data_IF_172074336555
#
_entry.id   IF_172074336555
#
_cell.length_a   1.000
_cell.length_b   1.000
_cell.length_c   1.000
_cell.angle_alpha   90.00
_cell.angle_beta   90.00
_cell.angle_gamma   90.00
#
_symmetry.space_group_name_H-M   'P 1'
#
loop_
_entity.id
_entity.type
_entity.pdbx_description
1 polymer ?
#
# COMPACT_ATOMS: atom_id res chain seq x y z
N UNK A 1 44.22 11.79 -75.19
CA UNK A 1 43.16 11.09 -75.74
C UNK A 1 43.13 9.34 -75.45
N UNK A 2 41.65 9.43 -74.83
CA UNK A 2 40.43 10.43 -74.35
C UNK A 2 39.83 9.44 -73.31
N UNK A 3 39.19 10.48 -72.18
CA UNK A 3 37.78 9.36 -71.42
C UNK A 3 36.59 9.25 -72.62
N UNK A 4 35.95 8.22 -72.02
CA UNK A 4 34.78 8.59 -71.67
C UNK A 4 33.88 7.08 -71.39
N UNK A 5 33.67 7.36 -70.03
CA UNK A 5 32.18 6.50 -69.74
C UNK A 5 30.87 6.94 -71.10
N UNK A 6 30.05 6.12 -70.65
CA UNK A 6 28.09 6.59 -70.96
C UNK A 6 27.77 5.18 -71.32
N UNK A 7 26.95 4.74 -70.28
CA UNK A 7 25.21 4.25 -70.41
C UNK A 7 24.55 4.86 -70.94
N UNK A 8 23.67 5.06 -71.79
CA UNK A 8 22.39 4.77 -70.78
C UNK A 8 21.20 3.83 -72.02
N UNK A 9 19.92 3.74 -71.41
CA UNK A 9 18.36 3.16 -71.77
C UNK A 9 18.24 2.44 -73.25
N UNK A 10 17.15 1.49 -72.20
CA UNK A 10 15.71 1.74 -71.95
C UNK A 10 14.66 1.42 -72.79
N UNK A 11 13.88 0.41 -72.84
CA UNK A 11 12.35 0.39 -73.21
C UNK A 11 11.91 -1.24 -72.97
N UNK A 12 11.08 -1.32 -71.84
CA UNK A 12 9.92 -1.18 -71.55
C UNK A 12 8.83 -2.80 -72.33
N UNK A 13 8.51 -3.07 -71.38
CA UNK A 13 6.99 -3.88 -71.06
C UNK A 13 5.89 -3.73 -70.34
N UNK A 14 5.32 -2.56 -70.11
CA UNK A 14 4.16 -2.35 -69.36
C UNK A 14 2.95 -3.59 -68.81
N UNK A 15 2.51 -3.74 -68.09
CA UNK A 15 1.47 -3.15 -67.49
C UNK A 15 1.14 -3.94 -66.29
N UNK A 16 0.71 -2.65 -64.57
CA UNK A 16 0.33 -3.18 -63.77
C UNK A 16 -0.95 -4.61 -63.73
N UNK A 17 -0.57 -4.74 -62.09
CA UNK A 17 -1.95 -4.78 -61.44
C UNK A 17 -1.74 -5.50 -60.02
N UNK A 18 -1.76 -4.14 -58.91
CA UNK A 18 -1.44 -3.91 -58.07
C UNK A 18 -2.11 -5.60 -56.94
N UNK A 19 -1.54 -5.83 -55.89
CA UNK A 19 -1.91 -6.33 -54.40
C UNK A 19 -0.63 -6.16 -53.09
N UNK A 20 -0.93 -5.56 -52.65
CA UNK A 20 0.06 -5.71 -51.31
C UNK A 20 -0.12 -6.40 -50.21
N UNK A 21 0.62 -7.25 -49.77
CA UNK A 21 0.41 -8.19 -48.28
C UNK A 21 1.89 -7.97 -48.10
N UNK A 22 1.86 -7.36 -46.56
CA UNK A 22 2.59 -6.68 -46.04
C UNK A 22 3.51 -7.58 -45.06
N UNK A 23 5.00 -6.95 -44.23
CA UNK A 23 6.00 -7.75 -43.52
C UNK A 23 5.50 -7.68 -42.11
N UNK A 24 4.13 -9.02 -42.26
CA UNK A 24 4.47 -9.71 -40.63
C UNK A 24 4.83 -10.77 -40.16
N UNK A 25 5.67 -11.18 -40.99
CA UNK A 25 6.21 -12.59 -40.72
C UNK A 25 8.09 -12.65 -40.01
N UNK A 26 8.36 -11.40 -38.92
CA UNK A 26 9.54 -11.54 -38.42
C UNK A 26 9.02 -11.21 -36.92
N UNK A 27 8.38 -11.66 -36.27
CA UNK A 27 8.65 -11.29 -34.62
C UNK A 27 7.42 -12.06 -33.54
N UNK A 28 7.34 -13.69 -33.91
CA UNK A 28 6.40 -14.35 -32.99
C UNK A 28 7.92 -15.33 -31.94
N UNK A 29 8.52 -14.32 -30.96
CA UNK A 29 9.55 -14.94 -30.11
C UNK A 29 8.90 -14.73 -28.82
N UNK A 30 8.01 -16.10 -28.09
CA UNK A 30 7.57 -16.36 -26.92
C UNK A 30 7.82 -14.99 -26.09
N UNK A 31 6.79 -14.37 -25.95
CA UNK A 31 6.54 -13.85 -24.22
C UNK A 31 5.70 -15.21 -23.98
N UNK A 32 6.45 -15.48 -23.22
CA UNK A 32 6.03 -16.88 -21.98
C UNK A 32 5.23 -15.48 -20.88
N UNK A 33 4.04 -16.14 -21.06
CA UNK A 33 3.17 -15.02 -20.43
C UNK A 33 3.57 -15.78 -18.60
N UNK A 34 3.75 -14.68 -17.45
CA UNK A 34 4.23 -15.17 -16.15
C UNK A 34 3.04 -15.74 -15.86
N UNK A 35 3.45 -16.99 -15.04
CA UNK A 35 1.93 -18.52 -14.59
C UNK A 35 1.68 -17.41 -13.43
N UNK A 36 0.58 -16.89 -13.42
CA UNK A 36 0.00 -15.94 -12.23
C UNK A 36 -0.76 -17.24 -11.58
N UNK A 37 -0.40 -17.15 -10.20
CA UNK A 37 -0.90 -18.48 -9.10
C UNK A 37 -2.17 -18.43 -9.88
N UNK A 38 -3.27 -19.52 -10.33
CA UNK A 38 -4.58 -19.44 -10.10
C UNK A 38 -5.01 -20.16 -8.87
N UNK A 39 -4.46 -20.45 -7.65
CA UNK A 39 -4.43 -20.94 -6.27
C UNK A 39 -5.97 -19.83 -6.00
N UNK A 40 -6.87 -20.50 -5.48
CA UNK A 40 -7.85 -19.86 -4.57
C UNK A 40 -7.61 -19.39 -3.19
N UNK A 41 -7.06 -18.03 -3.29
CA UNK A 41 -6.80 -17.72 -1.74
C UNK A 41 -7.85 -18.19 -0.49
N UNK A 42 -7.99 -19.26 0.22
CA UNK A 42 -8.73 -19.76 0.90
C UNK A 42 -8.54 -19.06 2.41
N UNK A 43 -8.70 -18.21 3.23
CA UNK A 43 -8.23 -17.96 4.74
C UNK A 43 -8.89 -18.98 5.58
N UNK A 44 -8.01 -19.48 6.24
CA UNK A 44 -8.60 -20.51 7.14
C UNK A 44 -9.30 -20.00 8.13
N UNK A 45 -10.01 -20.90 8.43
CA UNK A 45 -11.95 -20.51 8.68
C UNK A 45 -11.34 -19.71 10.57
N UNK A 46 -10.54 -19.98 11.18
CA UNK A 46 -10.35 -19.06 12.32
C UNK A 46 -10.32 -17.81 12.09
N UNK A 47 -9.66 -16.92 11.01
CA UNK A 47 -9.71 -15.96 10.34
C UNK A 47 -10.60 -15.18 9.84
N UNK A 48 -11.48 -16.31 9.18
CA UNK A 48 -13.40 -16.41 8.18
C UNK A 48 -14.32 -14.65 9.00
N UNK A 49 -14.29 -15.35 10.60
CA UNK A 49 -14.74 -13.91 10.91
C UNK A 49 -13.96 -12.81 11.29
N UNK A 50 -12.51 -12.58 10.71
CA UNK A 50 -12.24 -11.19 11.19
C UNK A 50 -11.64 -10.77 10.32
N UNK A 51 -11.80 -10.46 8.90
CA UNK A 51 -11.81 -9.37 7.71
C UNK A 51 -13.05 -9.64 6.97
N UNK A 52 -13.74 -8.81 6.81
CA UNK A 52 -14.30 -8.53 5.77
C UNK A 52 -13.84 -8.17 4.33
N UNK A 53 -13.79 -9.17 3.26
CA UNK A 53 -13.00 -8.96 2.27
C UNK A 53 -13.89 -8.40 1.31
N UNK A 54 -14.17 -6.89 2.02
CA UNK A 54 -15.27 -5.94 1.19
C UNK A 54 -13.81 -5.09 0.12
N UNK A 55 -14.51 -4.85 -0.76
CA UNK A 55 -14.07 -3.21 -1.50
C UNK A 55 -15.14 -2.36 -1.21
N UNK A 56 -14.27 -1.24 -0.93
CA UNK A 56 -15.10 0.03 -0.54
C UNK A 56 -16.41 0.33 -1.75
N UNK A 57 -16.34 0.18 -2.52
CA UNK A 57 -17.75 0.42 -3.61
C UNK A 57 -18.60 -0.45 -2.98
N UNK A 58 -18.42 -1.72 -2.01
CA UNK A 58 -19.19 -3.27 -1.16
C UNK A 58 -19.54 -2.84 -0.29
N UNK A 59 -18.91 -2.24 0.52
CA UNK A 59 -18.80 -2.06 1.71
C UNK A 59 -19.95 -0.60 1.63
N UNK A 60 -20.06 0.66 1.33
CA UNK A 60 -20.82 1.37 0.85
C UNK A 60 -22.52 1.52 0.21
N UNK A 61 -22.71 0.47 -0.40
CA UNK A 61 -23.42 0.20 -1.27
C UNK A 61 -24.34 -1.49 -0.71
N UNK A 62 -23.70 -1.84 0.49
CA UNK A 62 -24.24 -2.97 1.32
C UNK A 62 -25.17 -2.90 2.10
N UNK A 63 -25.91 -3.86 2.39
CA UNK A 63 -26.82 -3.62 3.72
C UNK A 63 -26.56 -2.93 5.30
N UNK A 64 -24.99 -3.02 5.47
CA UNK A 64 -24.68 -2.39 6.66
C UNK A 64 -23.67 -1.01 6.65
N UNK A 65 -24.34 -0.58 5.16
CA UNK A 65 -23.68 0.41 4.33
C UNK A 65 -23.31 2.13 5.67
N UNK A 66 -24.31 2.31 6.11
CA UNK A 66 -24.31 3.28 7.06
C UNK A 66 -23.28 3.05 7.98
N UNK A 67 -23.45 1.89 9.03
CA UNK A 67 -22.24 1.67 9.87
C UNK A 67 -20.94 1.59 9.57
N UNK A 68 -20.38 1.22 8.24
CA UNK A 68 -19.55 1.11 7.40
C UNK A 68 -18.71 2.79 6.83
N UNK A 69 -19.70 3.60 6.58
CA UNK A 69 -19.56 4.87 6.49
C UNK A 69 -19.47 5.36 8.05
N UNK A 70 -19.88 5.49 8.86
CA UNK A 70 -19.32 5.81 10.32
C UNK A 70 -17.97 4.99 10.73
N UNK A 71 -17.60 4.35 10.83
CA UNK A 71 -16.54 3.80 10.66
C UNK A 71 -15.19 4.03 10.03
N UNK A 72 -16.03 4.87 8.45
CA UNK A 72 -14.94 5.47 7.30
C UNK A 72 -14.56 6.63 7.93
N UNK A 73 -15.96 7.36 8.18
CA UNK A 73 -15.29 8.92 8.97
C UNK A 73 -14.69 8.77 10.75
N UNK A 74 -15.35 8.40 11.34
CA UNK A 74 -14.26 8.07 12.87
C UNK A 74 -12.81 8.23 12.29
N UNK A 75 -12.29 6.70 10.70
CA UNK A 75 -10.80 6.64 11.33
C UNK A 75 -9.73 7.94 9.94
N UNK A 76 -11.32 8.72 9.30
CA UNK A 76 -11.10 10.11 8.57
C UNK A 76 -10.71 11.02 9.62
N UNK A 77 -11.29 10.71 10.63
CA UNK A 77 -11.21 11.87 11.45
C UNK A 77 -10.11 12.15 12.61
N UNK A 78 -9.51 11.06 12.64
CA UNK A 78 -8.29 10.47 13.31
C UNK A 78 -7.20 11.27 12.41
N UNK A 79 -7.08 11.23 11.60
CA UNK A 79 -6.43 11.43 10.17
C UNK A 79 -6.02 13.13 10.01
N UNK A 80 -7.20 13.28 9.95
CA UNK A 80 -7.62 15.19 10.04
C UNK A 80 -6.98 15.40 10.92
N UNK A 81 -7.27 14.66 12.24
CA UNK A 81 -7.25 15.69 13.67
C UNK A 81 -5.43 15.35 13.86
N UNK A 82 -5.06 14.80 13.53
CA UNK A 82 -3.27 14.61 13.44
C UNK A 82 -2.91 15.24 12.42
N UNK A 83 -3.30 15.95 11.71
CA UNK A 83 -2.51 16.10 10.75
C UNK A 83 -1.67 15.24 9.65
N UNK A 84 -2.09 14.34 9.28
CA UNK A 84 -1.31 12.89 9.20
C UNK A 84 -0.58 13.25 7.90
N UNK A 85 -1.19 13.95 6.51
CA UNK A 85 -0.34 14.10 5.73
C UNK A 85 -0.62 15.37 5.02
N UNK A 86 0.00 16.08 3.90
CA UNK A 86 0.48 17.44 3.82
C UNK A 86 0.31 16.98 1.78
N UNK A 87 -0.48 17.98 1.14
CA UNK A 87 0.03 18.03 -0.04
C UNK A 87 1.40 18.41 -0.71
N UNK A 88 2.21 17.95 -1.59
CA UNK A 88 3.29 18.28 -1.50
C UNK A 88 3.19 18.89 -2.94
N UNK A 89 4.20 19.54 -2.87
CA UNK A 89 4.80 20.38 -4.13
C UNK A 89 5.34 19.48 -5.44
N UNK A 90 4.56 20.04 -6.59
CA UNK A 90 5.07 19.37 -8.01
C UNK A 90 6.03 18.51 -7.82
N UNK A 91 7.38 19.50 -7.68
CA UNK A 91 8.53 19.43 -7.84
C UNK A 91 8.97 18.43 -7.00
N UNK A 92 8.91 17.63 -5.88
CA UNK A 92 9.03 17.07 -4.48
C UNK A 92 8.19 15.77 -5.10
N UNK A 93 7.69 15.16 -6.11
CA UNK A 93 7.54 14.17 -6.53
C UNK A 93 8.11 13.22 -7.84
N UNK A 94 8.89 14.26 -8.76
CA UNK A 94 9.57 13.87 -9.67
C UNK A 94 10.78 13.06 -9.05
N UNK A 95 10.81 11.81 -9.48
CA UNK A 95 11.18 10.76 -9.21
C UNK A 95 11.04 9.73 -8.36
N UNK A 96 9.73 10.15 -7.42
CA UNK A 96 9.78 9.51 -5.90
C UNK A 96 8.79 8.15 -5.96
N UNK A 97 9.10 7.00 -5.02
CA UNK A 97 7.58 5.87 -5.21
C UNK A 97 6.63 6.69 -4.52
N UNK A 98 5.46 6.35 -5.33
CA UNK A 98 4.20 6.77 -4.38
C UNK A 98 3.93 5.08 -4.17
N UNK A 99 2.81 5.28 -2.66
CA UNK A 99 2.74 3.92 -2.44
C UNK A 99 0.88 4.08 -2.50
N UNK A 100 0.57 2.68 -2.57
CA UNK A 100 -1.06 2.99 -2.45
C UNK A 100 -1.44 2.56 -1.32
N UNK A 101 -2.64 3.29 -1.20
CA UNK A 101 -3.33 2.79 0.33
C UNK A 101 -4.31 2.11 -0.15
N UNK A 102 -5.42 1.38 1.06
CA UNK A 102 -6.48 0.51 0.81
C UNK A 102 -7.35 0.85 2.38
N UNK A 103 -8.30 0.67 2.44
CA UNK A 103 -9.31 0.15 3.45
C UNK A 103 -9.01 -1.11 3.55
N UNK A 104 -9.26 -1.65 4.79
CA UNK A 104 -9.71 -3.36 5.58
C UNK A 104 -10.73 -3.10 6.46
N UNK A 105 -12.01 -3.77 6.00
CA UNK A 105 -12.74 -3.55 6.75
C UNK A 105 -13.16 -4.55 7.66
N UNK A 106 -13.24 -4.36 9.15
CA UNK A 106 -13.70 -5.65 9.72
C UNK A 106 -14.95 -5.54 10.90
N UNK A 107 -15.74 -6.83 11.03
CA UNK A 107 -16.57 -6.62 11.99
C UNK A 107 -16.22 -7.26 13.65
N UNK A 108 -16.60 -6.56 14.89
CA UNK A 108 -15.18 -7.16 15.51
C UNK A 108 -16.71 -8.20 16.26
N UNK A 109 -16.18 -9.03 17.39
CA UNK A 109 -17.60 -9.95 18.08
C UNK A 109 -18.20 -9.21 19.23
N UNK A 110 -18.37 -8.21 19.33
CA UNK A 110 -19.39 -7.25 20.04
C UNK A 110 -20.26 -6.83 18.62
N UNK A 111 -19.74 -7.26 17.47
CA UNK A 111 -20.94 -6.59 16.28
C UNK A 111 -20.07 -5.29 15.64
N UNK A 112 -19.61 -4.43 16.26
CA UNK A 112 -18.46 -3.01 15.87
C UNK A 112 -18.34 -2.98 14.42
N UNK A 113 -18.22 -2.54 13.70
CA UNK A 113 -17.71 -2.27 12.25
C UNK A 113 -16.80 -1.25 12.72
N UNK A 114 -15.53 -1.35 12.09
CA UNK A 114 -14.21 -0.93 12.11
C UNK A 114 -13.52 -0.86 10.78
N UNK A 115 -13.69 0.03 10.13
CA UNK A 115 -12.86 0.58 9.13
C UNK A 115 -11.23 0.78 8.82
N UNK A 116 -10.04 0.82 8.50
CA UNK A 116 -9.06 0.74 9.02
C UNK A 116 -8.56 1.28 7.41
N UNK A 117 -7.27 2.59 7.83
CA UNK A 117 -6.54 2.43 6.42
C UNK A 117 -5.43 2.21 6.36
N UNK A 118 -5.27 1.21 5.37
CA UNK A 118 -3.17 0.63 5.70
C UNK A 118 -2.63 0.96 4.19
N UNK A 119 -1.36 1.48 4.55
CA UNK A 119 -0.45 1.87 3.39
C UNK A 119 0.15 0.24 2.64
N UNK A 120 0.21 0.12 1.77
CA UNK A 120 0.37 -0.95 1.51
C UNK A 120 2.52 -0.99 1.33
N UNK A 121 2.93 -1.23 2.56
CA UNK A 121 4.13 -1.03 2.78
C UNK A 121 5.28 -2.46 1.95
N UNK A 122 4.18 -3.41 1.79
CA UNK A 122 4.82 -4.03 1.31
C UNK A 122 5.65 -3.44 -0.36
N UNK A 123 5.24 -2.75 -0.56
CA UNK A 123 5.63 -1.79 -1.77
C UNK A 123 7.09 -1.13 -1.77
N UNK A 124 7.01 -1.00 -0.03
CA UNK A 124 7.93 -0.45 -0.09
C UNK A 124 9.47 -1.13 -0.27
N UNK A 125 10.63 -0.44 -0.23
CA UNK A 125 11.87 -1.01 -0.27
C UNK A 125 13.53 -0.46 0.45
N UNK A 126 14.10 -1.31 0.82
CA UNK A 126 14.70 -0.93 2.13
C UNK A 126 16.19 -0.24 1.70
N UNK A 127 16.35 0.86 2.37
CA UNK A 127 17.53 1.17 2.10
C UNK A 127 16.87 2.66 1.16
N UNK A 128 15.49 2.60 0.68
CA UNK A 128 14.99 4.01 0.02
C UNK A 128 13.86 4.64 0.63
N UNK A 129 12.55 3.34 1.09
CA UNK A 129 11.94 3.97 1.65
C UNK A 129 11.85 3.57 3.31
N UNK A 130 12.65 2.83 3.71
CA UNK A 130 12.75 2.20 5.24
C UNK A 130 14.12 1.90 5.54
N UNK A 131 14.97 1.87 6.66
CA UNK A 131 16.39 1.57 7.42
C UNK A 131 16.45 0.01 8.15
N UNK A 132 15.32 0.55 9.17
CA UNK A 132 15.09 -0.93 10.07
C UNK A 132 13.38 -1.30 10.03
N UNK A 133 12.95 -2.29 10.30
CA UNK A 133 11.45 -3.23 10.36
C UNK A 133 11.77 -3.78 12.04
N UNK A 134 12.78 -4.21 12.22
CA UNK A 134 12.64 -4.95 13.70
C UNK A 134 12.81 -4.01 14.92
N UNK A 135 11.52 -4.08 15.62
CA UNK A 135 11.06 -3.64 16.94
C UNK A 135 11.08 -4.58 18.32
N UNK A 136 12.07 -4.13 19.27
CA UNK A 136 12.03 -4.93 20.20
C UNK A 136 10.67 -4.93 21.39
N UNK A 137 10.23 -6.30 20.76
CA UNK A 137 8.81 -7.03 21.30
C UNK A 137 9.38 -7.67 22.70
N UNK A 138 8.43 -7.46 23.73
CA UNK A 138 8.62 -8.36 25.03
C UNK A 138 8.68 -9.80 24.29
N UNK A 139 9.65 -10.16 25.31
CA UNK A 139 9.49 -11.77 25.05
C UNK A 139 8.64 -12.21 25.95
N UNK A 140 7.83 -13.14 25.40
CA UNK A 140 6.85 -13.79 26.47
C UNK A 140 6.93 -14.58 27.40
N UNK A 141 8.69 -15.35 27.71
CA UNK A 141 9.33 -15.29 28.90
C UNK A 141 9.04 -14.31 30.22
N UNK A 142 9.59 -13.23 29.51
CA UNK A 142 9.36 -11.70 30.28
C UNK A 142 8.33 -11.53 30.53
N UNK A 143 7.21 -11.56 30.09
CA UNK A 143 5.82 -11.28 29.49
C UNK A 143 5.23 -12.71 31.11
N UNK A 144 5.79 -13.60 31.28
CA UNK A 144 5.27 -14.30 32.26
C UNK A 144 5.54 -14.57 33.59
N UNK A 145 6.97 -13.88 33.20
CA UNK A 145 7.68 -13.53 34.52
C UNK A 145 7.09 -12.56 35.66
N UNK A 146 6.79 -11.48 34.39
CA UNK A 146 5.70 -10.39 34.97
C UNK A 146 4.65 -10.48 35.66
N UNK A 147 3.82 -11.31 35.05
CA UNK A 147 2.56 -11.66 35.21
C UNK A 147 2.65 -13.06 36.60
N UNK A 148 4.02 -13.33 36.73
CA UNK A 148 4.17 -14.72 37.77
C UNK A 148 4.32 -13.40 39.19
N UNK A 149 5.54 -12.33 38.70
CA UNK A 149 5.39 -11.62 39.84
C UNK A 149 4.65 -11.09 40.48
N UNK A 150 3.45 -10.40 39.34
CA UNK A 150 2.13 -9.98 39.94
C UNK A 150 1.28 -10.33 40.71
N UNK A 151 1.37 -11.70 40.90
CA UNK A 151 0.58 -12.51 41.23
C UNK A 151 1.18 -12.54 42.86
N UNK A 152 2.13 -12.84 43.14
CA UNK A 152 3.25 -12.95 43.49
C UNK A 152 3.10 -12.20 44.79
N UNK A 153 3.49 -11.09 44.45
CA UNK A 153 3.21 -9.84 45.17
C UNK A 153 1.74 -9.29 45.41
N UNK A 154 0.80 -9.54 45.04
CA UNK A 154 -0.81 -8.95 45.21
C UNK A 154 -0.74 -7.97 43.92
N UNK A 155 0.12 -7.39 42.88
CA UNK A 155 -0.01 -6.06 42.24
C UNK A 155 -1.26 -6.30 41.13
N UNK A 156 -1.88 -5.04 41.19
CA UNK A 156 -2.19 -4.82 40.03
C UNK A 156 -1.91 -4.60 39.16
N UNK A 157 -2.73 -5.11 37.74
CA UNK A 157 -2.43 -4.78 36.71
C UNK A 157 -3.05 -3.98 35.82
N UNK A 158 -3.05 -2.81 35.14
CA UNK A 158 -3.76 -2.11 34.11
C UNK A 158 -2.65 -2.47 32.74
N UNK A 159 -4.00 -2.67 32.12
CA UNK A 159 -3.79 -3.19 30.65
C UNK A 159 -4.53 -1.53 29.69
N UNK A 160 -3.56 -0.74 29.19
CA UNK A 160 -3.91 0.35 27.94
C UNK A 160 -3.89 -0.32 26.55
N UNK A 161 -5.24 -0.19 25.91
CA UNK A 161 -4.88 0.26 24.25
C UNK A 161 -4.94 1.57 24.02
N UNK A 162 -4.09 2.21 23.02
CA UNK A 162 -4.07 3.37 22.26
C UNK A 162 -4.47 3.29 21.16
N UNK A 163 -5.60 3.44 20.71
CA UNK A 163 -6.10 3.73 19.65
C UNK A 163 -5.16 4.63 18.77
N UNK A 164 -4.93 4.58 17.35
CA UNK A 164 -4.17 5.65 16.73
C UNK A 164 -2.75 5.57 17.47
N UNK A 165 -1.98 4.59 17.60
CA UNK A 165 -0.87 4.84 17.84
C UNK A 165 0.46 5.01 17.30
N UNK A 166 -0.04 4.64 15.89
CA UNK A 166 1.18 4.83 14.77
C UNK A 166 0.82 6.24 14.17
N UNK A 167 -0.43 7.28 14.87
CA UNK A 167 0.22 8.56 14.32
C UNK A 167 0.42 9.37 14.81
N UNK A 168 0.73 8.99 15.94
CA UNK A 168 1.31 10.10 16.98
C UNK A 168 3.46 10.15 16.67
N UNK A 169 3.78 8.94 16.22
CA UNK A 169 5.07 8.83 16.01
C UNK A 169 5.45 9.97 14.41
N UNK A 170 6.67 10.49 14.90
CA UNK A 170 6.88 11.19 13.97
C UNK A 170 7.77 10.12 12.45
N UNK A 171 7.69 10.70 11.23
CA UNK A 171 8.07 9.96 10.28
C UNK A 171 9.34 10.66 9.62
N UNK A 172 10.52 10.33 9.49
CA UNK A 172 11.55 10.65 8.99
C UNK A 172 11.98 10.41 7.44
N UNK A 173 11.42 9.54 7.05
CA UNK A 173 11.40 9.37 5.84
C UNK A 173 10.18 10.25 4.81
N UNK A 174 10.73 10.76 3.64
CA UNK A 174 9.70 11.12 2.93
C UNK A 174 9.16 10.19 2.03
N UNK A 175 7.75 9.77 2.94
CA UNK A 175 6.53 8.31 2.10
C UNK A 175 5.84 9.62 1.69
N UNK A 176 5.00 8.95 -0.72
CA UNK A 176 4.06 9.63 -0.28
C UNK A 176 3.20 8.67 -0.61
N UNK A 177 1.99 8.66 -0.64
CA UNK A 177 0.78 7.91 -0.49
C UNK A 177 -0.38 8.40 -1.65
N UNK A 178 -1.49 7.43 -2.48
CA UNK A 178 -2.40 7.66 -3.27
C UNK A 178 -3.17 7.71 -2.33
N UNK A 179 -4.40 8.18 -1.76
CA UNK A 179 -5.85 7.86 -1.30
C UNK A 179 -6.39 7.19 -1.75
N UNK A 180 -6.93 5.87 -1.46
CA UNK A 180 -8.04 5.06 -2.09
C UNK A 180 -9.51 5.76 -1.92
N UNK A 181 -10.15 5.74 -2.63
CA UNK A 181 -11.69 5.27 -2.81
C UNK A 181 -12.18 6.34 -1.43
N UNK A 182 -13.12 7.06 -1.46
CA UNK A 182 -13.78 7.80 -0.39
C UNK A 182 -13.01 9.16 -0.09
N UNK A 183 -11.90 9.09 -0.58
CA UNK A 183 -11.71 10.58 -0.14
C UNK A 183 -11.85 11.29 -1.12
N UNK A 184 -11.72 13.01 -1.15
CA UNK A 184 -12.64 13.42 -2.20
C UNK A 184 -11.57 14.03 -3.21
N UNK A 185 -10.33 13.84 -2.89
CA UNK A 185 -9.19 13.69 -4.32
C UNK A 185 -8.40 12.17 -3.78
N UNK A 186 -9.23 11.36 -4.94
CA UNK A 186 -7.84 9.97 -4.99
C UNK A 186 -7.38 10.24 -6.00
N UNK A 187 -7.00 11.20 -6.91
CA UNK A 187 -6.11 11.54 -7.90
C UNK A 187 -5.35 12.15 -6.70
N UNK A 188 -5.15 13.20 -6.68
CA UNK A 188 -3.46 13.49 -5.39
C UNK A 188 -2.87 12.74 -4.24
N UNK A 189 -1.63 12.84 -4.66
CA UNK A 189 -0.60 12.40 -3.83
C UNK A 189 -0.14 13.56 -2.62
N UNK A 190 -0.13 12.30 -1.44
CA UNK A 190 0.07 12.93 0.26
C UNK A 190 1.46 12.68 0.07
N UNK A 191 1.89 13.46 1.10
CA UNK A 191 3.09 13.13 1.71
C UNK A 191 3.01 13.33 3.17
N UNK A 192 3.00 11.74 3.75
CA UNK A 192 3.01 11.89 4.75
C UNK A 192 3.93 12.50 6.08
N UNK A 193 3.25 12.75 6.83
CA UNK A 193 3.78 13.49 8.19
C UNK A 193 3.96 12.73 9.00
N UNK A 194 3.52 12.03 9.53
CA UNK A 194 3.07 10.59 11.04
C UNK A 194 2.92 9.29 10.04
N UNK A 195 3.00 8.34 10.70
CA UNK A 195 3.41 6.94 11.02
C UNK A 195 2.10 6.74 10.54
N UNK A 196 1.02 5.55 9.24
CA UNK A 196 0.22 4.92 9.00
C UNK A 196 0.26 3.82 9.12
N UNK A 197 -0.59 3.14 9.62
CA UNK A 197 -0.93 1.33 9.66
C UNK A 197 -0.11 0.68 8.17
N UNK A 198 0.80 -0.20 7.79
CA UNK A 198 0.89 -0.64 7.13
C UNK A 198 2.61 -0.34 6.34
N UNK A 199 2.93 0.82 6.98
CA UNK A 199 4.33 1.11 6.71
C UNK A 199 4.99 -0.07 7.30
N UNK A 200 6.38 -0.78 7.10
CA UNK A 200 6.90 -1.17 7.42
C UNK A 200 7.87 -1.58 8.44
N UNK A 201 8.05 -0.05 9.00
CA UNK A 201 8.90 0.93 9.86
C UNK A 201 8.22 0.95 11.21
N UNK A 202 6.65 1.19 10.69
CA UNK A 202 5.16 1.28 11.59
C UNK A 202 5.56 1.27 12.92
N UNK A 203 6.04 -0.19 13.23
CA UNK A 203 6.06 -0.86 14.61
C UNK A 203 6.87 -0.37 15.46
N UNK A 204 8.13 -0.29 14.58
CA UNK A 204 9.36 0.59 14.97
C UNK A 204 9.32 1.52 15.85
N UNK A 205 8.77 2.85 14.94
CA UNK A 205 9.26 4.22 15.20
C UNK A 205 7.75 4.44 16.33
N UNK A 206 6.63 3.36 16.46
CA UNK A 206 6.17 3.90 17.79
C UNK A 206 6.73 3.74 19.00
N UNK A 207 7.18 2.06 18.88
CA UNK A 207 8.21 1.23 19.82
C UNK A 207 9.21 2.98 20.64
N UNK A 208 9.80 3.44 19.74
CA UNK A 208 10.78 4.41 19.74
C UNK A 208 9.87 5.68 19.98
N UNK A 209 9.05 6.42 19.84
CA UNK A 209 8.07 7.14 20.44
C UNK A 209 7.60 6.97 22.15
N UNK A 210 7.34 5.76 22.13
CA UNK A 210 6.52 4.88 23.57
C UNK A 210 7.79 5.26 24.91
N UNK A 211 9.34 4.86 24.51
CA UNK A 211 10.29 4.91 25.02
C UNK A 211 10.53 6.37 25.39
N UNK A 212 10.05 7.62 24.51
CA UNK A 212 10.35 8.81 24.97
C UNK A 212 9.62 9.51 26.21
N UNK A 213 8.30 8.80 26.18
CA UNK A 213 7.10 9.09 27.80
C UNK A 213 7.96 8.18 28.53
N UNK A 214 8.86 8.96 29.03
CA UNK A 214 9.27 8.92 30.34
C UNK A 214 7.92 8.29 31.31
N UNK A 215 7.66 7.15 31.60
CA UNK A 215 6.94 6.97 32.71
C UNK A 215 7.89 6.66 34.10
#
# INVERSE_FOLDING_TARGET
MQETEDTPDTQEIKEDETSIESEEDIQHETRETIRRSTRQRNIPDRYANYYVHLIYSEAINGKDSENWKAAIQEEKGSFMKNKTWIEPDSNQINDKRILNARWIFKIKEDGCHTAQLVVRGFEQEKGIDYDETYSSVLHSNVFRLLMALSVQKDYYILKFDIKTAFLYGHLDEEIYVKLPEGFENTNKIYKLQKKICGLKQAPIKWNQHFKWINL
#
